data_IF_096752124179
#
_entry.id   IF_096752124179
#
_cell.length_a   1.000
_cell.length_b   1.000
_cell.length_c   1.000
_cell.angle_alpha   90.00
_cell.angle_beta   90.00
_cell.angle_gamma   90.00
#
_symmetry.space_group_name_H-M   'P 1'
#
loop_
_entity.id
_entity.type
_entity.pdbx_description
1 polymer ?
#
# COMPACT_ATOMS: atom_id res chain seq x y z
N UNK A 1 27.45 -29.06 -19.51
CA UNK A 1 27.60 -29.01 -17.97
C UNK A 1 27.14 -28.34 -17.30
N UNK A 2 25.62 -28.19 -16.65
CA UNK A 2 25.05 -27.17 -15.68
C UNK A 2 25.59 -25.49 -16.24
N UNK A 3 24.22 -25.20 -16.81
CA UNK A 3 23.78 -23.75 -16.68
C UNK A 3 23.24 -23.40 -15.67
N UNK A 4 23.58 -22.27 -14.71
CA UNK A 4 23.40 -22.17 -13.77
C UNK A 4 22.45 -20.93 -14.21
N UNK A 5 21.33 -21.06 -13.81
CA UNK A 5 20.41 -19.59 -13.91
C UNK A 5 20.95 -18.62 -12.92
N UNK A 6 21.01 -17.61 -13.58
CA UNK A 6 21.33 -16.57 -12.17
C UNK A 6 19.87 -16.25 -11.56
N UNK A 7 19.77 -16.94 -10.35
CA UNK A 7 18.96 -15.96 -9.56
C UNK A 7 18.73 -14.59 -9.34
N UNK A 8 17.39 -14.19 -9.97
CA UNK A 8 17.22 -13.15 -9.65
C UNK A 8 17.14 -12.47 -8.29
N UNK A 9 18.29 -11.40 -8.24
CA UNK A 9 18.17 -10.48 -6.91
C UNK A 9 16.73 -9.89 -7.24
N UNK A 10 16.17 -10.10 -6.74
CA UNK A 10 14.82 -9.27 -6.47
C UNK A 10 14.87 -8.58 -4.75
N UNK A 11 15.58 -7.94 -4.65
CA UNK A 11 15.65 -7.57 -3.35
C UNK A 11 15.91 -5.78 -3.05
N UNK A 12 15.28 -4.74 -3.93
CA UNK A 12 15.62 -3.51 -3.32
C UNK A 12 14.67 -2.85 -4.17
N UNK A 13 13.92 -3.11 -5.19
CA UNK A 13 13.05 -1.98 -5.64
C UNK A 13 11.27 -2.40 -5.12
N UNK A 14 11.20 -3.58 -4.73
CA UNK A 14 10.02 -3.81 -4.06
C UNK A 14 9.41 -2.92 -3.02
N UNK A 15 10.44 -2.29 -2.44
CA UNK A 15 10.38 -1.80 -1.51
C UNK A 15 9.85 -0.42 -1.15
N UNK A 16 10.13 0.33 -2.41
CA UNK A 16 9.44 1.64 -2.82
C UNK A 16 7.56 1.79 -3.19
N UNK A 17 7.41 0.43 -3.60
CA UNK A 17 5.84 0.72 -3.31
C UNK A 17 4.70 0.15 -2.62
N UNK A 18 5.30 0.14 -1.12
CA UNK A 18 4.46 -0.23 0.19
C UNK A 18 3.85 1.21 0.44
N UNK A 19 4.37 2.60 0.37
CA UNK A 19 4.33 3.89 0.91
C UNK A 19 3.28 4.79 0.12
N UNK A 20 3.03 4.39 -1.37
CA UNK A 20 1.54 5.13 -2.20
C UNK A 20 0.48 4.15 -2.06
N UNK A 21 -0.27 5.30 -1.49
CA UNK A 21 -1.81 4.59 -1.71
C UNK A 21 -2.63 4.28 -3.08
N UNK A 22 -3.14 3.25 -3.52
CA UNK A 22 -3.94 3.59 -4.69
C UNK A 22 -4.81 4.54 -5.25
N UNK A 23 -4.43 5.21 -6.40
CA UNK A 23 -5.34 6.23 -6.10
C UNK A 23 -7.12 5.96 -6.25
N UNK A 24 -7.54 7.10 -5.37
CA UNK A 24 -9.37 7.31 -4.68
C UNK A 24 -10.21 6.70 -5.62
N UNK A 25 -10.22 6.97 -7.07
CA UNK A 25 -11.24 6.91 -7.65
C UNK A 25 -11.21 5.53 -8.17
N UNK A 26 -9.84 4.89 -8.24
CA UNK A 26 -9.78 3.48 -8.62
C UNK A 26 -10.34 2.45 -7.54
N UNK A 27 -10.00 2.90 -6.07
CA UNK A 27 -10.19 2.38 -5.01
C UNK A 27 -11.80 2.77 -4.70
N UNK A 28 -12.56 4.06 -4.67
CA UNK A 28 -13.64 4.06 -4.61
C UNK A 28 -14.85 4.52 -6.11
N UNK A 29 -13.80 4.41 -7.02
CA UNK A 29 -15.21 4.86 -8.20
C UNK A 29 -16.30 4.32 -8.24
N UNK A 30 -17.43 4.53 -8.13
CA UNK A 30 -18.71 3.63 -8.67
C UNK A 30 -19.09 3.16 -6.98
N UNK A 31 -18.29 2.75 -6.06
CA UNK A 31 -18.60 2.46 -4.93
C UNK A 31 -18.66 2.95 -4.16
N UNK A 32 -20.19 2.60 -3.12
CA UNK A 32 -20.79 3.10 -2.11
C UNK A 32 -19.66 3.86 -0.89
N UNK A 33 -20.12 4.77 -0.53
CA UNK A 33 -19.22 5.60 0.57
C UNK A 33 -19.19 3.97 1.74
N UNK A 34 -19.94 3.45 1.97
CA UNK A 34 -20.47 2.75 3.14
C UNK A 34 -19.64 1.53 2.99
N UNK A 35 -19.11 0.79 1.73
CA UNK A 35 -17.82 -0.32 1.98
C UNK A 35 -16.52 -0.19 2.11
N UNK A 36 -16.34 -0.98 2.96
CA UNK A 36 -15.02 -1.23 3.62
C UNK A 36 -13.99 -1.40 2.29
N UNK A 37 -13.35 -0.02 1.99
CA UNK A 37 -12.03 -0.44 0.98
C UNK A 37 -10.80 -0.09 1.84
N UNK A 38 -10.06 -0.86 1.54
CA UNK A 38 -8.42 -0.38 2.27
C UNK A 38 -7.47 -0.24 0.78
N UNK A 39 -7.44 1.15 0.83
CA UNK A 39 -6.19 2.10 -0.14
C UNK A 39 -5.34 1.17 -0.33
N UNK A 40 -4.95 0.74 0.92
CA UNK A 40 -3.16 0.60 1.59
C UNK A 40 -3.59 -1.12 1.92
N UNK A 41 -4.26 -1.88 0.78
CA UNK A 41 -4.53 -3.69 1.32
C UNK A 41 -2.57 -4.14 1.09
N UNK A 42 -2.03 -3.13 -0.38
CA UNK A 42 -0.54 -4.07 -0.67
C UNK A 42 0.01 -3.57 0.24
N UNK A 43 0.44 -2.26 1.14
CA UNK A 43 1.09 -2.52 2.61
C UNK A 43 0.98 -3.38 3.68
N UNK A 44 -0.48 -2.81 3.48
CA UNK A 44 -1.06 -4.51 4.37
C UNK A 44 -0.70 -5.88 4.47
N UNK A 45 -0.49 -6.28 3.48
CA UNK A 45 0.31 -7.34 2.65
C UNK A 45 1.42 -7.18 2.83
N UNK A 46 2.58 -6.48 2.64
CA UNK A 46 3.78 -6.18 2.67
C UNK A 46 4.06 -6.77 4.77
N UNK A 47 3.53 -6.05 5.28
CA UNK A 47 3.52 -5.70 6.86
C UNK A 47 3.86 -7.19 7.42
N UNK A 48 2.61 -7.73 6.64
CA UNK A 48 2.28 -9.17 7.07
C UNK A 48 3.28 -10.19 6.76
N UNK A 49 3.73 -9.83 5.28
CA UNK A 49 4.85 -10.68 4.67
C UNK A 49 6.01 -10.59 5.52
N UNK A 50 6.49 -9.42 6.62
CA UNK A 50 7.18 -9.45 7.29
C UNK A 50 7.47 -9.69 8.27
N UNK A 51 6.05 -9.88 8.85
CA UNK A 51 5.61 -10.94 10.04
C UNK A 51 5.91 -12.39 9.66
N UNK A 52 5.52 -12.78 8.88
CA UNK A 52 5.51 -14.39 8.42
C UNK A 52 6.94 -14.65 8.39
N UNK A 53 8.24 -13.97 7.83
CA UNK A 53 9.78 -13.61 7.75
C UNK A 53 10.50 -14.02 8.99
N UNK A 54 9.70 -12.53 10.31
CA UNK A 54 10.13 -12.54 11.02
C UNK A 54 9.75 -13.10 12.21
N UNK A 55 9.19 -14.51 11.90
CA UNK A 55 8.64 -14.70 13.20
C UNK A 55 7.30 -14.46 14.31
N UNK A 56 6.82 -13.66 13.72
CA UNK A 56 5.74 -12.23 14.10
C UNK A 56 6.35 -11.20 15.13
N UNK A 57 7.60 -10.78 14.84
CA UNK A 57 8.43 -10.43 15.64
C UNK A 57 8.09 -8.76 15.10
N UNK A 58 6.97 -7.85 15.95
CA UNK A 58 6.68 -6.27 15.43
C UNK A 58 8.10 -5.66 15.05
N UNK A 59 8.98 -5.56 16.31
CA UNK A 59 10.17 -4.81 16.48
C UNK A 59 10.70 -4.65 15.10
N UNK A 60 11.24 -6.13 14.30
CA UNK A 60 11.99 -5.94 13.06
C UNK A 60 11.06 -5.92 11.68
N UNK A 61 10.07 -5.19 11.70
CA UNK A 61 8.80 -4.85 11.27
C UNK A 61 8.27 -3.56 11.03
N UNK A 62 8.65 -2.18 11.90
CA UNK A 62 8.49 -1.23 11.87
C UNK A 62 8.36 -0.29 11.03
N UNK A 63 9.35 -0.58 9.86
CA UNK A 63 9.02 0.17 8.99
C UNK A 63 8.51 0.07 7.98
N UNK A 64 7.59 -1.53 8.05
CA UNK A 64 6.80 -2.08 6.98
C UNK A 64 5.39 -1.27 7.79
N UNK A 65 5.72 -1.19 8.76
CA UNK A 65 3.92 -0.33 9.50
C UNK A 65 4.00 0.89 9.49
N UNK A 66 5.13 1.52 9.25
CA UNK A 66 5.22 2.97 9.23
C UNK A 66 4.83 3.50 7.60
N UNK A 67 5.06 2.53 7.03
CA UNK A 67 4.69 2.40 5.42
C UNK A 67 3.02 2.21 5.30
N UNK A 68 2.84 1.50 6.16
CA UNK A 68 0.70 0.92 5.79
C UNK A 68 0.27 2.79 6.50
N UNK A 69 1.05 2.88 7.47
CA UNK A 69 0.70 4.22 8.11
C UNK A 69 1.16 5.54 7.35
N UNK A 70 1.74 5.72 6.79
CA UNK A 70 2.32 7.28 5.84
C UNK A 70 1.16 6.79 4.28
N UNK A 71 1.11 5.70 3.81
CA UNK A 71 0.41 5.23 3.34
C UNK A 71 -1.71 6.01 3.16
N UNK A 72 -2.20 5.93 4.08
CA UNK A 72 -3.02 5.52 5.20
C UNK A 72 -3.50 7.56 5.17
N UNK A 73 -2.86 7.77 5.77
CA UNK A 73 -2.17 9.61 6.28
C UNK A 73 -2.55 10.33 4.20
N UNK A 74 -1.56 9.26 3.24
CA UNK A 74 -1.41 10.33 2.11
C UNK A 74 -2.97 9.88 1.36
N UNK A 75 -3.20 8.65 1.72
CA UNK A 75 -5.11 8.62 0.92
C UNK A 75 -5.93 10.05 1.68
N UNK A 76 -6.04 9.87 2.72
CA UNK A 76 -6.74 10.81 3.43
C UNK A 76 -6.39 12.39 3.05
N UNK A 77 -5.11 12.66 2.84
CA UNK A 77 -4.98 13.67 2.60
C UNK A 77 -5.60 13.99 1.18
N UNK A 78 -5.18 13.03 0.02
CA UNK A 78 -5.79 13.06 -1.72
C UNK A 78 -7.47 13.52 -1.49
N UNK A 79 -7.89 12.68 -0.52
CA UNK A 79 -9.20 12.49 -0.59
C UNK A 79 -9.95 13.87 -0.08
N UNK A 80 -8.97 14.86 1.04
CA UNK A 80 -9.80 16.07 1.30
C UNK A 80 -9.04 16.81 0.50
N UNK A 81 -8.05 17.07 -0.30
CA UNK A 81 -7.85 17.68 -1.48
C UNK A 81 -8.99 17.40 -2.86
N UNK A 82 -8.91 16.23 -3.17
CA UNK A 82 -10.03 15.86 -3.63
C UNK A 82 -11.22 16.59 -3.78
N UNK A 83 -11.69 16.73 -2.57
CA UNK A 83 -13.06 17.47 -1.94
C UNK A 83 -12.49 18.88 -1.89
N UNK A 84 -11.47 19.42 -2.20
CA UNK A 84 -11.81 21.21 -1.72
C UNK A 84 -11.13 21.32 -3.36
N UNK A 85 -10.92 20.30 -4.27
CA UNK A 85 -10.83 21.67 -5.54
C UNK A 85 -11.93 20.44 -6.26
N UNK A 86 -13.26 20.05 -5.74
CA UNK A 86 -14.13 19.42 -6.27
C UNK A 86 -14.10 18.71 -7.74
N UNK A 87 -13.14 17.40 -7.10
CA UNK A 87 -13.08 16.30 -8.75
C UNK A 87 -13.78 15.71 -8.99
N UNK A 88 -13.99 15.56 -10.01
CA UNK A 88 -15.13 15.26 -10.86
C UNK A 88 -14.96 13.21 -10.02
N UNK A 89 -15.82 12.71 -9.83
CA UNK A 89 -16.07 11.52 -9.49
C UNK A 89 -15.68 11.02 -8.23
N UNK A 90 -14.98 11.70 -7.28
CA UNK A 90 -14.25 11.35 -5.93
C UNK A 90 -15.15 11.65 -5.04
N UNK A 91 -16.47 12.25 -5.25
CA UNK A 91 -17.50 11.76 -4.79
C UNK A 91 -19.50 11.37 -4.77
N UNK A 92 -19.38 11.50 -6.01
CA UNK A 92 -20.09 10.54 -6.61
C UNK A 92 -20.15 9.14 -6.52
#
# INVERSE_FOLDING_TARGET
MSSIPKLKHKSAEEAKDTTQPRDHLEVMGGKVPSKFADPCAHAAKASMACLERHSYDRTKCAEAFQNYRDCKKAWVLQRRKDRAEGREGAFD
#
